data_IF_203236973754
#
_entry.id   IF_203236973754
#
_cell.length_a   1.000
_cell.length_b   1.000
_cell.length_c   1.000
_cell.angle_alpha   90.00
_cell.angle_beta   90.00
_cell.angle_gamma   90.00
#
_symmetry.space_group_name_H-M   'P 1'
#
loop_
_entity.id
_entity.type
_entity.pdbx_description
1 polymer ?
#
# COMPACT_ATOMS: atom_id res chain seq x y z
N UNK A 1 -3.48 -16.60 13.68
CA UNK A 1 -2.37 -15.76 15.05
C UNK A 1 -2.68 -14.06 14.42
N UNK A 2 -1.60 -13.26 15.23
CA UNK A 2 -1.96 -11.63 15.14
C UNK A 2 -1.06 -11.72 13.90
N UNK A 3 -0.16 -12.82 13.88
CA UNK A 3 0.86 -12.55 12.35
C UNK A 3 0.08 -12.18 11.11
N UNK A 4 -0.75 -13.16 11.13
CA UNK A 4 -1.68 -13.44 9.95
C UNK A 4 -2.34 -12.24 9.77
N UNK A 5 -2.74 -11.61 10.70
CA UNK A 5 -3.51 -10.06 10.42
C UNK A 5 -2.63 -9.19 9.36
N UNK A 6 -1.73 -8.99 9.90
CA UNK A 6 -0.46 -7.99 9.19
C UNK A 6 0.07 -8.46 7.78
N UNK A 7 0.21 -9.68 7.55
CA UNK A 7 0.12 -10.22 6.52
C UNK A 7 -0.52 -9.73 5.41
N UNK A 8 -1.77 -9.45 5.65
CA UNK A 8 -2.59 -9.08 4.79
C UNK A 8 -2.46 -7.33 3.81
N UNK A 9 -1.84 -6.99 4.88
CA UNK A 9 -1.48 -5.33 4.73
C UNK A 9 -0.98 -5.03 3.43
N UNK A 10 -1.54 -5.87 2.68
CA UNK A 10 0.00 -6.04 1.26
C UNK A 10 0.15 -4.43 0.68
N UNK A 11 -0.41 -3.65 0.34
CA UNK A 11 -1.06 -2.22 0.08
C UNK A 11 -0.82 -2.49 -1.80
N UNK A 12 -0.98 -3.66 -2.24
CA UNK A 12 -0.80 -4.02 -3.74
C UNK A 12 -2.32 -3.06 -4.72
N UNK A 13 -3.59 -3.50 -3.98
CA UNK A 13 -4.84 -2.81 -4.44
C UNK A 13 -4.90 -1.35 -4.18
N UNK A 14 -3.68 -1.24 -4.04
CA UNK A 14 -3.49 0.54 -3.84
C UNK A 14 -2.69 1.38 -4.92
N UNK A 15 -2.13 0.33 -5.38
CA UNK A 15 -1.51 0.98 -7.04
C UNK A 15 -2.54 1.08 -8.02
N UNK A 16 -2.98 1.87 -8.18
CA UNK A 16 -3.72 2.64 -9.83
C UNK A 16 -2.81 2.87 -10.99
N UNK A 17 -3.92 2.52 -11.76
CA UNK A 17 -3.47 3.38 -12.84
C UNK A 17 -4.64 4.55 -13.21
N UNK A 18 -4.14 6.12 -13.19
CA UNK A 18 -4.96 6.94 -13.20
C UNK A 18 -4.90 7.61 -15.12
N UNK A 19 -5.57 7.95 -15.55
CA UNK A 19 -5.65 8.91 -16.97
C UNK A 19 -5.44 9.81 -16.58
N UNK A 20 -5.07 10.55 -17.92
CA UNK A 20 -3.97 12.27 -17.51
C UNK A 20 -5.42 12.98 -17.34
N UNK A 21 -6.48 13.18 -17.83
CA UNK A 21 -7.72 13.64 -17.64
C UNK A 21 -7.87 13.63 -16.28
N UNK A 22 -7.88 12.96 -15.01
CA UNK A 22 -7.90 12.70 -13.92
C UNK A 22 -6.87 13.10 -13.13
N UNK A 23 -5.62 13.47 -13.86
CA UNK A 23 -4.42 13.69 -13.22
C UNK A 23 -4.19 15.05 -13.49
N UNK A 24 -4.58 15.43 -14.56
CA UNK A 24 -4.63 17.28 -14.35
C UNK A 24 -5.91 17.81 -13.85
N UNK A 25 -7.03 17.24 -13.81
CA UNK A 25 -8.59 17.89 -12.79
C UNK A 25 -7.97 17.97 -11.64
N UNK A 26 -7.54 16.82 -11.40
CA UNK A 26 -6.71 16.81 -9.52
C UNK A 26 -5.67 17.89 -9.46
N UNK A 27 -5.22 17.87 -10.40
CA UNK A 27 -3.63 18.81 -9.94
C UNK A 27 -2.68 17.82 -9.34
N UNK A 28 -2.55 16.64 -9.83
CA UNK A 28 -1.39 16.07 -9.24
C UNK A 28 -0.01 16.08 -10.39
N UNK A 29 0.79 15.41 -9.75
CA UNK A 29 2.20 15.54 -10.03
C UNK A 29 2.47 14.38 -11.45
N UNK A 30 3.21 14.75 -12.28
CA UNK A 30 2.97 13.77 -13.13
C UNK A 30 4.24 12.38 -12.63
N UNK A 31 3.53 11.26 -12.63
CA UNK A 31 4.03 9.89 -12.18
C UNK A 31 4.73 9.27 -13.06
N UNK A 32 5.08 7.75 -12.66
CA UNK A 32 5.30 7.12 -13.21
C UNK A 32 4.53 6.31 -14.81
N UNK A 33 4.58 6.49 -16.04
CA UNK A 33 3.82 5.93 -16.90
C UNK A 33 3.48 4.70 -16.57
N UNK A 34 1.82 4.38 -16.97
CA UNK A 34 1.72 2.97 -17.07
C UNK A 34 1.77 1.82 -18.06
N UNK A 35 2.70 0.43 -17.71
CA UNK A 35 2.82 0.58 -19.29
C UNK A 35 2.50 -0.67 -19.82
N UNK A 36 0.96 -0.30 -20.02
CA UNK A 36 0.04 -1.23 -20.33
C UNK A 36 -0.74 -0.31 -21.11
N UNK A 37 -0.89 0.96 -20.93
CA UNK A 37 -1.76 1.99 -21.26
C UNK A 37 -0.36 3.28 -21.31
N UNK A 38 -0.11 4.29 -22.68
CA UNK A 38 0.49 5.29 -22.28
C UNK A 38 0.18 6.87 -21.72
N UNK A 39 -1.49 6.93 -22.00
CA UNK A 39 -2.22 8.06 -21.19
C UNK A 39 -2.91 7.67 -19.81
N UNK A 40 -1.70 6.73 -19.40
CA UNK A 40 -2.31 6.79 -17.61
C UNK A 40 -0.84 6.64 -16.93
N UNK A 41 -1.06 6.92 -15.90
CA UNK A 41 -0.43 7.57 -14.58
C UNK A 41 -0.16 6.73 -13.49
N UNK A 42 1.27 5.99 -13.09
CA UNK A 42 0.96 4.97 -11.74
C UNK A 42 0.53 5.75 -10.66
N UNK A 43 -0.26 5.77 -9.82
CA UNK A 43 0.05 6.35 -8.61
C UNK A 43 -0.17 5.34 -7.49
N UNK A 44 0.00 6.03 -6.23
CA UNK A 44 -0.20 5.26 -4.35
C UNK A 44 -1.08 5.76 -4.51
N UNK A 45 -1.76 4.94 -3.50
CA UNK A 45 -3.22 5.30 -2.34
C UNK A 45 -2.98 5.25 -1.04
N UNK A 46 -2.57 6.92 -0.37
CA UNK A 46 -2.32 6.62 0.52
C UNK A 46 -2.69 6.11 1.23
N UNK A 47 -3.65 5.43 1.92
CA UNK A 47 -3.78 4.61 2.67
C UNK A 47 -3.73 2.86 2.71
N UNK A 48 -3.26 2.94 1.42
CA UNK A 48 -2.78 1.20 1.34
C UNK A 48 -1.32 1.41 1.30
N UNK A 49 -0.90 2.53 0.89
CA UNK A 49 0.92 2.67 1.77
C UNK A 49 1.19 2.90 2.47
N UNK A 50 0.20 3.23 3.41
CA UNK A 50 0.51 3.42 5.03
C UNK A 50 0.47 1.91 5.50
N UNK A 51 -0.77 0.93 4.87
CA UNK A 51 -0.50 -0.07 5.16
C UNK A 51 0.17 -1.09 4.77
N UNK A 52 0.82 -0.92 3.81
CA UNK A 52 2.13 -0.96 3.25
C UNK A 52 3.14 -1.42 4.86
N UNK A 53 3.80 -0.04 4.51
CA UNK A 53 5.04 0.62 5.66
C UNK A 53 4.43 0.01 7.01
N UNK A 54 3.46 -0.58 7.37
CA UNK A 54 3.04 -0.86 8.59
C UNK A 54 3.61 -2.44 8.78
N UNK A 55 3.11 -3.31 8.00
CA UNK A 55 3.23 -4.34 7.36
C UNK A 55 5.02 -4.50 7.27
N UNK A 56 5.49 -3.93 6.12
CA UNK A 56 7.13 -3.82 6.40
C UNK A 56 7.98 -3.41 7.68
N UNK A 57 7.37 -3.02 8.40
CA UNK A 57 8.30 -2.48 9.65
C UNK A 57 7.90 -3.47 10.72
N UNK A 58 6.76 -3.78 10.43
CA UNK A 58 6.19 -5.41 11.39
C UNK A 58 7.48 -6.43 11.46
N UNK A 59 7.31 -6.79 10.02
CA UNK A 59 8.63 -7.61 9.49
C UNK A 59 10.17 -7.44 9.94
N UNK A 60 10.36 -6.37 9.27
CA UNK A 60 11.64 -5.99 9.94
C UNK A 60 12.12 -6.16 11.44
N UNK A 61 10.85 -5.89 12.24
CA UNK A 61 10.88 -6.16 13.65
C UNK A 61 10.97 -7.84 14.27
N UNK A 62 10.07 -8.31 13.32
CA UNK A 62 9.93 -9.51 13.82
C UNK A 62 11.10 -10.55 13.10
N UNK A 63 11.95 -9.97 11.86
CA UNK A 63 13.02 -10.85 11.39
C UNK A 63 14.09 -10.66 12.70
N UNK A 64 13.75 -9.40 13.34
CA UNK A 64 15.36 -9.02 14.71
C UNK A 64 14.94 -10.04 15.50
N UNK A 65 13.66 -9.63 15.92
CA UNK A 65 13.61 -10.38 17.19
C UNK A 65 13.47 -12.29 17.14
N UNK A 66 13.21 -12.68 15.97
CA UNK A 66 13.35 -14.07 15.70
C UNK A 66 14.55 -14.55 15.37
N UNK A 67 15.66 -13.85 15.06
CA UNK A 67 17.18 -13.77 14.82
C UNK A 67 17.19 -14.51 13.43
N UNK A 68 15.98 -14.15 12.27
CA UNK A 68 16.20 -14.57 10.64
C UNK A 68 17.06 -13.57 10.12
N UNK A 69 17.09 -13.60 8.63
CA UNK A 69 18.24 -13.22 8.07
C UNK A 69 17.11 -11.73 7.92
N UNK A 70 17.75 -10.54 7.86
CA UNK A 70 16.75 -9.08 6.84
C UNK A 70 16.75 -9.09 5.53
N UNK A 71 15.55 -8.88 5.51
CA UNK A 71 14.78 -9.37 4.10
C UNK A 71 14.60 -7.97 3.81
N UNK A 72 14.56 -7.13 4.42
CA UNK A 72 14.25 -5.33 4.48
C UNK A 72 15.47 -4.84 4.78
N UNK A 73 15.85 -4.20 3.66
CA UNK A 73 16.87 -2.91 3.52
C UNK A 73 16.39 -1.74 4.98
N UNK A 74 17.17 -1.34 5.73
CA UNK A 74 17.28 -0.37 6.45
C UNK A 74 16.67 0.95 5.95
N UNK A 75 17.19 0.95 4.43
CA UNK A 75 16.83 2.69 4.26
C UNK A 75 15.35 2.56 4.22
N UNK A 76 14.20 1.01 3.68
CA UNK A 76 12.99 0.75 3.46
C UNK A 76 12.59 0.97 4.28
N UNK A 77 13.30 0.53 5.21
CA UNK A 77 12.42 0.57 6.90
C UNK A 77 12.38 2.22 7.41
N UNK A 78 12.95 3.25 7.06
CA UNK A 78 13.48 4.32 7.44
C UNK A 78 12.53 5.20 6.82
N UNK A 79 12.60 5.00 5.10
CA UNK A 79 11.40 5.95 4.12
C UNK A 79 9.85 5.80 4.97
N UNK A 80 9.60 4.18 4.99
CA UNK A 80 8.21 3.78 6.13
C UNK A 80 8.12 4.40 7.07
N UNK A 81 8.72 4.70 8.22
CA UNK A 81 8.78 5.16 9.18
C UNK A 81 8.30 6.67 8.63
N UNK A 82 9.03 7.39 8.11
CA UNK A 82 8.76 8.94 7.91
C UNK A 82 7.74 8.95 7.11
N UNK A 83 7.00 8.39 6.16
CA UNK A 83 6.30 8.03 5.52
C UNK A 83 5.04 7.78 6.89
N UNK A 84 4.96 7.41 7.29
CA UNK A 84 4.12 7.16 8.73
C UNK A 84 3.85 8.47 8.93
N UNK A 85 5.35 8.93 9.73
CA UNK A 85 5.53 10.23 10.63
C UNK A 85 4.76 11.38 9.89
N UNK A 86 4.89 11.31 8.56
CA UNK A 86 4.21 12.88 7.63
C UNK A 86 3.04 13.05 7.68
N UNK A 87 2.11 10.81 7.39
CA UNK A 87 1.00 10.96 7.13
C UNK A 87 0.10 11.39 8.88
N UNK A 88 0.50 11.15 9.59
CA UNK A 88 0.17 11.34 10.80
C UNK A 88 -0.04 12.46 11.28
N UNK A 89 1.26 13.77 11.10
CA UNK A 89 1.07 14.85 10.92
C UNK A 89 0.43 15.61 9.76
N UNK A 90 0.18 14.94 8.77
CA UNK A 90 -0.78 15.52 7.88
C UNK A 90 -3.16 15.44 8.44
N UNK A 91 -2.76 14.01 8.77
CA UNK A 91 -3.77 13.96 9.42
C UNK A 91 -3.91 13.90 10.92
N UNK A 92 -3.40 15.25 11.56
CA UNK A 92 -3.42 15.59 13.34
C UNK A 92 -5.00 15.24 13.56
N UNK A 93 -5.39 14.25 13.97
CA UNK A 93 -6.71 13.70 14.66
C UNK A 93 -6.65 14.16 16.13
N UNK A 94 -7.56 15.13 16.25
CA UNK A 94 -7.70 15.73 17.67
C UNK A 94 -8.87 14.93 18.63
N UNK A 95 -9.11 13.85 18.18
CA UNK A 95 -10.35 12.77 19.18
C UNK A 95 -9.23 12.85 20.56
N UNK A 96 -10.15 13.50 21.12
CA UNK A 96 -9.45 13.08 23.08
C UNK A 96 -9.56 11.41 23.02
N UNK A 97 -8.07 11.41 23.69
CA UNK A 97 -7.96 10.16 23.63
C UNK A 97 -8.42 9.54 25.48
N UNK A 98 -9.02 8.63 25.29
CA UNK A 98 -9.37 7.98 27.20
C UNK A 98 -8.22 7.84 27.85
N UNK A 99 -8.43 8.05 29.58
CA UNK A 99 -6.96 7.62 30.04
C UNK A 99 -7.88 7.26 31.39
N UNK A 100 -6.81 6.47 32.19
CA UNK A 100 -6.85 6.49 33.38
C UNK A 100 -8.05 4.86 34.08
N UNK A 101 -9.09 4.51 32.96
CA UNK A 101 -10.05 3.55 33.72
C UNK A 101 -10.46 2.68 33.49
N UNK A 102 -9.28 2.11 32.11
CA UNK A 102 -9.47 1.03 31.08
C UNK A 102 -8.38 -0.02 31.29
N UNK A 103 -8.23 -1.12 31.01
CA UNK A 103 -7.19 -2.05 30.61
C UNK A 103 -7.76 -2.78 29.93
N UNK A 104 -6.40 -3.07 29.02
CA UNK A 104 -5.51 -2.72 28.63
C UNK A 104 -5.37 -1.04 27.64
N UNK A 105 -4.09 -0.55 28.33
CA UNK A 105 -3.76 0.91 28.13
C UNK A 105 -4.79 2.11 27.59
N UNK A 106 -4.10 3.04 27.38
CA UNK A 106 -5.29 4.28 26.79
C UNK A 106 -6.11 4.26 25.71
N UNK A 107 -7.23 4.86 25.50
CA UNK A 107 -8.49 4.52 24.62
C UNK A 107 -8.84 3.26 24.18
N UNK A 108 -8.71 2.08 25.37
CA UNK A 108 -9.31 1.02 24.88
C UNK A 108 -10.90 0.92 25.02
N UNK A 109 -11.69 0.23 23.50
CA UNK A 109 -12.96 0.54 23.63
C UNK A 109 -13.43 1.89 23.02
N UNK A 110 -12.61 2.88 22.89
CA UNK A 110 -13.08 4.57 22.20
C UNK A 110 -13.57 4.07 20.59
N UNK A 111 -14.69 4.61 20.86
CA UNK A 111 -14.76 4.90 19.34
C UNK A 111 -14.55 5.94 18.18
N UNK A 112 -14.02 5.45 17.38
CA UNK A 112 -12.90 6.42 16.37
C UNK A 112 -14.06 6.14 14.61
N UNK A 113 -13.94 7.60 14.61
CA UNK A 113 -14.17 8.21 12.49
C UNK A 113 -13.33 7.46 11.58
N UNK A 114 -13.72 6.33 11.20
CA UNK A 114 -12.52 5.65 10.27
C UNK A 114 -13.07 6.00 8.85
N UNK A 115 -12.34 6.15 7.73
CA UNK A 115 -12.81 6.43 6.49
C UNK A 115 -13.17 4.67 5.80
N UNK A 116 -14.26 4.39 5.06
CA UNK A 116 -14.68 3.19 4.27
C UNK A 116 -13.73 2.68 3.19
N UNK A 117 -12.91 1.69 3.92
CA UNK A 117 -12.43 0.93 3.36
C UNK A 117 -13.03 0.12 2.32
N UNK A 118 -14.16 -0.21 2.04
CA UNK A 118 -14.47 -0.90 1.13
C UNK A 118 -14.99 -0.04 0.16
N UNK A 119 -15.57 1.12 0.20
CA UNK A 119 -15.33 2.22 -0.71
C UNK A 119 -14.31 2.70 -1.25
N UNK A 120 -12.78 2.90 -0.74
CA UNK A 120 -11.76 3.28 -1.42
C UNK A 120 -11.58 1.42 -2.04
N UNK A 121 -11.27 0.72 -1.46
CA UNK A 121 -10.89 -1.03 -2.23
C UNK A 121 -11.59 -0.66 -3.47
N UNK A 122 -12.81 -0.84 -3.29
CA UNK A 122 -13.38 -0.96 -4.78
C UNK A 122 -13.07 0.87 -5.55
N UNK A 123 -13.06 1.64 -5.45
CA UNK A 123 -12.15 2.75 -6.35
C UNK A 123 -10.40 2.54 -6.87
N UNK A 124 -10.31 1.83 -6.06
CA UNK A 124 -8.64 1.27 -6.64
C UNK A 124 -8.87 0.25 -7.41
N UNK A 125 -9.70 -1.06 -6.92
CA UNK A 125 -10.23 -2.31 -7.77
C UNK A 125 -10.21 -1.78 -9.24
N UNK A 126 -11.29 -1.17 -9.37
CA UNK A 126 -12.01 -0.34 -10.89
C UNK A 126 -10.60 0.27 -11.61
N UNK A 127 -9.55 0.37 -10.92
CA UNK A 127 -8.47 1.43 -11.71
C UNK A 127 -7.16 0.94 -11.06
N UNK A 128 -7.19 -0.57 -11.41
CA UNK A 128 -6.07 -1.20 -10.62
C UNK A 128 -5.16 -1.47 -11.85
N UNK A 129 -3.54 -0.85 -11.40
CA UNK A 129 -2.80 -1.44 -12.23
C UNK A 129 -1.78 -2.50 -12.33
N UNK A 130 -3.00 -3.31 -11.56
CA UNK A 130 -2.15 -4.90 -11.52
C UNK A 130 -0.89 -5.01 -10.83
N UNK A 131 -0.77 -4.00 -10.10
CA UNK A 131 0.34 -4.28 -9.36
C UNK A 131 0.77 -5.54 -8.22
N UNK A 132 1.82 -6.23 -8.21
CA UNK A 132 2.24 -6.86 -6.84
C UNK A 132 3.84 -6.90 -5.99
N UNK A 133 3.59 -5.93 -5.09
CA UNK A 133 4.95 -6.05 -4.58
C UNK A 133 5.61 -7.44 -4.02
N UNK A 134 6.59 -7.00 -4.31
CA UNK A 134 7.72 -8.49 -3.82
C UNK A 134 9.06 -7.96 -3.65
N UNK A 135 9.41 -7.84 -1.86
CA UNK A 135 9.69 -7.16 -1.14
C UNK A 135 11.25 -7.53 -1.46
N UNK A 136 12.11 -6.52 -2.51
CA UNK A 136 13.36 -6.72 -2.14
C UNK A 136 14.51 -7.60 -3.51
N UNK A 137 13.13 -8.12 -4.12
CA UNK A 137 13.54 -8.81 -5.05
C UNK A 137 13.84 -8.31 -6.42
N UNK A 138 15.38 -8.98 -6.57
CA UNK A 138 15.63 -8.24 -7.91
C UNK A 138 14.37 -8.64 -9.32
N UNK A 139 14.47 -7.62 -9.81
CA UNK A 139 13.91 -8.19 -11.18
C UNK A 139 13.70 -6.90 -12.22
N UNK A 140 12.77 -7.07 -13.41
CA UNK A 140 12.12 -5.92 -14.18
C UNK A 140 10.89 -5.15 -13.86
N UNK A 141 10.95 -4.05 -13.58
CA UNK A 141 9.72 -3.07 -12.54
C UNK A 141 8.21 -3.48 -13.71
N UNK A 142 8.28 -4.02 -15.16
CA UNK A 142 7.40 -4.60 -15.85
C UNK A 142 6.67 -5.71 -14.91
N UNK A 143 7.35 -6.74 -14.92
CA UNK A 143 7.04 -7.83 -14.43
C UNK A 143 6.30 -7.60 -12.72
N UNK A 144 5.79 -6.67 -12.05
CA UNK A 144 5.55 -6.42 -10.81
C UNK A 144 3.99 -5.98 -11.81
N UNK A 145 3.77 -5.71 -12.84
CA UNK A 145 2.72 -4.98 -13.28
C UNK A 145 1.38 -5.68 -14.10
N UNK A 146 1.70 -7.53 -13.65
CA UNK A 146 1.36 -8.20 -14.57
C UNK A 146 0.53 -9.32 -13.44
N UNK A 147 -0.11 -8.58 -12.17
CA UNK A 147 -0.60 -9.31 -11.52
C UNK A 147 -2.13 -8.49 -10.81
N UNK A 148 -2.98 -8.88 -11.80
CA UNK A 148 -4.30 -8.19 -11.34
C UNK A 148 -4.90 -9.09 -10.36
N UNK A 149 -5.83 -8.19 -9.63
CA UNK A 149 -6.47 -8.85 -8.63
C UNK A 149 -7.94 -9.64 -9.15
N UNK A 150 -8.48 -9.74 -9.97
CA UNK A 150 -9.18 -10.01 -10.88
C UNK A 150 -9.05 -10.91 -12.04
N UNK A 151 -8.16 -11.20 -11.93
CA UNK A 151 -7.72 -12.09 -13.13
C UNK A 151 -7.59 -11.39 -14.41
N UNK A 152 -7.60 -10.05 -14.60
CA UNK A 152 -7.83 -9.72 -16.12
C UNK A 152 -6.25 -10.01 -16.33
N UNK A 153 -6.14 -9.74 -17.66
CA UNK A 153 -4.92 -9.37 -18.59
C UNK A 153 -4.70 -8.31 -19.00
N UNK A 154 -3.89 -7.63 -18.62
CA UNK A 154 -3.54 -5.98 -19.03
C UNK A 154 -2.25 -6.22 -20.35
N UNK A 155 -1.43 -6.99 -20.29
CA UNK A 155 0.01 -6.96 -21.43
C UNK A 155 -0.36 -8.11 -22.14
N UNK A 156 -0.01 -7.86 -22.98
CA UNK A 156 0.58 -8.59 -24.52
C UNK A 156 0.86 -9.80 -23.93
N UNK A 157 0.03 -10.81 -24.00
CA UNK A 157 0.38 -12.47 -24.14
C UNK A 157 0.86 -12.97 -25.26
N UNK A 158 1.83 -13.29 -25.36
CA UNK A 158 2.59 -14.49 -26.23
C UNK A 158 1.15 -15.75 -27.05
N UNK A 159 0.87 -15.37 -27.87
CA UNK A 159 0.13 -16.34 -28.84
C UNK A 159 1.13 -17.54 -28.43
N UNK A 160 1.38 -18.82 -28.15
CA UNK A 160 1.71 -20.06 -28.39
C UNK A 160 1.75 -20.61 -29.39
N UNK A 161 2.41 -20.29 -30.21
CA UNK A 161 2.57 -20.70 -31.84
C UNK A 161 1.48 -20.50 -32.46
N UNK A 162 1.60 -20.28 -33.76
CA UNK A 162 1.27 -21.40 -35.01
C UNK A 162 2.08 -22.19 -35.34
#
# INVERSE_FOLDING_TARGET
>A
MVTELWEKFSGDAGVVALSQDYVTGKMLPHALRFPWDEDKGVYLLQGFHNLHCLRTLFRYVMYAEQKLPQHIALVHALHCLDQLRQDVICNADDTPRYAGFQAPGTGAGQVRLCRDWGSLEKWALERTACFKHEDEVPGPMIERFKSCPDGRVLWPVETAGA
#
